data_IF_902429256091
#
_entry.id   IF_902429256091
#
_cell.length_a   1.000
_cell.length_b   1.000
_cell.length_c   1.000
_cell.angle_alpha   90.00
_cell.angle_beta   90.00
_cell.angle_gamma   90.00
#
_symmetry.space_group_name_H-M   'P 1'
#
loop_
_entity.id
_entity.type
_entity.pdbx_description
1 polymer ?
#
# COMPACT_ATOMS: atom_id res chain seq x y z
N UNK A 1 16.57 -4.88 16.17
CA UNK A 1 16.20 -6.33 16.61
C UNK A 1 15.00 -6.63 17.52
N UNK A 2 15.54 -6.28 18.58
CA UNK A 2 14.95 -6.37 20.14
C UNK A 2 13.24 -6.18 19.68
N UNK A 3 13.24 -4.82 19.34
CA UNK A 3 11.60 -4.44 18.75
C UNK A 3 10.65 -5.64 18.15
N UNK A 4 11.64 -6.17 17.12
CA UNK A 4 11.22 -6.81 15.71
C UNK A 4 10.88 -8.24 16.79
N UNK A 5 11.78 -8.66 17.27
CA UNK A 5 11.70 -10.13 17.76
C UNK A 5 10.21 -9.65 19.11
N UNK A 6 10.29 -8.67 19.93
CA UNK A 6 8.65 -8.41 20.40
C UNK A 6 7.51 -8.39 19.33
N UNK A 7 7.80 -7.97 18.56
CA UNK A 7 6.54 -7.93 17.19
C UNK A 7 6.04 -9.42 17.13
N UNK A 8 6.73 -10.00 16.94
CA UNK A 8 7.12 -11.89 16.20
C UNK A 8 6.30 -12.50 17.65
N UNK A 9 6.90 -12.27 18.84
CA UNK A 9 6.10 -12.77 19.87
C UNK A 9 4.50 -12.21 20.21
N UNK A 10 4.44 -10.69 19.96
CA UNK A 10 2.99 -10.42 19.94
C UNK A 10 2.28 -10.87 19.09
N UNK A 11 2.66 -11.34 17.56
CA UNK A 11 1.77 -11.77 16.86
C UNK A 11 1.26 -13.24 17.21
N UNK A 12 2.71 -14.20 17.77
CA UNK A 12 2.51 -15.53 18.34
C UNK A 12 1.40 -15.17 19.39
N UNK A 13 0.90 -14.51 20.25
CA UNK A 13 -0.28 -14.22 21.52
C UNK A 13 -1.08 -13.96 20.91
N UNK A 14 -1.07 -12.65 19.47
CA UNK A 14 -2.56 -12.90 18.87
C UNK A 14 -3.15 -13.60 18.51
N UNK A 15 -2.35 -14.97 17.13
CA UNK A 15 -2.85 -15.78 16.67
C UNK A 15 -2.30 -16.92 17.38
N UNK A 16 -2.18 -17.14 18.69
CA UNK A 16 -3.04 -18.12 19.25
C UNK A 16 -4.28 -18.60 19.82
N UNK A 17 -4.79 -18.79 18.67
CA UNK A 17 -6.22 -18.78 18.28
C UNK A 17 -7.22 -19.65 19.76
N UNK A 18 -7.75 -19.02 20.54
CA UNK A 18 -8.64 -19.14 21.01
C UNK A 18 -10.26 -18.87 20.39
N UNK A 19 -10.47 -20.29 20.02
CA UNK A 19 -11.99 -20.80 20.16
C UNK A 19 -12.30 -21.95 19.16
N UNK A 20 -12.66 -21.94 18.46
CA UNK A 20 -13.20 -23.36 17.64
C UNK A 20 -13.33 -22.42 16.34
N UNK A 21 -12.45 -23.08 15.47
CA UNK A 21 -13.05 -22.88 14.05
C UNK A 21 -14.56 -21.60 13.51
N UNK A 22 -14.09 -20.84 13.02
CA UNK A 22 -15.65 -20.02 12.71
C UNK A 22 -16.10 -19.82 13.93
N UNK A 23 -15.76 -20.18 14.98
CA UNK A 23 -16.41 -18.87 16.01
C UNK A 23 -15.68 -17.47 16.28
N UNK A 24 -16.39 -16.63 17.03
CA UNK A 24 -16.82 -15.32 17.03
C UNK A 24 -15.12 -15.04 17.34
N UNK A 25 -14.66 -15.39 18.74
CA UNK A 25 -13.60 -15.73 19.04
C UNK A 25 -12.07 -15.89 18.19
N UNK A 26 -12.36 -16.94 17.10
CA UNK A 26 -11.88 -17.14 16.18
C UNK A 26 -11.82 -16.28 15.33
N UNK A 27 -12.58 -15.16 14.45
CA UNK A 27 -12.36 -14.11 13.80
C UNK A 27 -12.16 -13.11 14.14
N UNK A 28 -12.43 -12.46 15.40
CA UNK A 28 -12.11 -11.60 16.57
C UNK A 28 -10.07 -11.66 16.28
N UNK A 29 -9.74 -12.82 16.53
CA UNK A 29 -8.36 -12.97 16.49
C UNK A 29 -7.58 -13.19 15.42
N UNK A 30 -7.93 -13.47 13.80
CA UNK A 30 -7.79 -13.26 12.81
C UNK A 30 -7.65 -11.61 12.20
N UNK A 31 -8.90 -11.27 12.92
CA UNK A 31 -8.89 -9.96 12.64
C UNK A 31 -8.10 -8.62 12.66
N UNK A 32 -7.50 -9.06 14.18
CA UNK A 32 -6.50 -8.14 14.32
C UNK A 32 -4.81 -8.35 14.71
N UNK A 33 -5.15 -10.07 14.61
CA UNK A 33 -3.67 -10.76 14.08
C UNK A 33 -2.97 -10.85 12.98
N UNK A 34 -3.98 -10.57 11.61
CA UNK A 34 -3.36 -10.42 10.63
C UNK A 34 -2.58 -9.07 10.49
N UNK A 35 -3.42 -7.45 11.08
CA UNK A 35 -2.95 -6.71 11.10
C UNK A 35 -1.68 -6.25 11.95
N UNK A 36 -1.41 -7.26 12.95
CA UNK A 36 -0.57 -7.13 13.84
C UNK A 36 1.00 -7.80 12.97
N UNK A 37 0.51 -8.61 11.90
CA UNK A 37 1.87 -9.51 11.28
C UNK A 37 1.95 -8.25 9.98
N UNK A 38 1.24 -7.54 9.32
CA UNK A 38 1.18 -6.50 8.46
C UNK A 38 2.41 -5.38 9.23
N UNK A 39 1.99 -4.95 10.79
CA UNK A 39 2.85 -4.20 11.75
C UNK A 39 4.42 -4.74 11.22
N UNK A 40 4.34 -6.36 11.36
CA UNK A 40 5.72 -6.59 11.64
C UNK A 40 6.61 -6.64 10.41
N UNK A 41 5.74 -6.58 9.27
CA UNK A 41 6.24 -6.17 7.80
C UNK A 41 6.64 -4.93 7.75
N UNK A 42 5.93 -4.06 8.21
CA UNK A 42 5.96 -2.43 8.30
C UNK A 42 7.54 -1.93 9.05
N UNK A 43 7.59 -2.97 10.25
CA UNK A 43 9.14 -2.66 10.90
C UNK A 43 10.18 -3.35 9.78
N UNK A 44 9.90 -4.64 9.14
CA UNK A 44 11.48 -5.02 8.77
C UNK A 44 11.39 -4.39 7.75
N UNK A 45 10.32 -3.64 6.45
CA UNK A 45 10.82 -2.64 5.66
C UNK A 45 11.25 -1.13 5.67
N UNK A 46 11.08 -0.80 7.21
CA UNK A 46 11.68 0.44 7.83
C UNK A 46 12.81 0.22 8.39
N UNK A 47 13.14 -1.00 8.72
CA UNK A 47 14.66 -1.63 8.92
C UNK A 47 15.28 -1.95 7.77
N UNK A 48 15.36 -2.27 6.72
CA UNK A 48 15.95 -2.56 5.69
C UNK A 48 16.04 -1.15 5.01
N UNK A 49 15.18 -0.42 4.64
CA UNK A 49 15.49 1.07 4.35
C UNK A 49 16.25 2.04 5.15
N UNK A 50 16.13 1.75 6.24
CA UNK A 50 17.42 2.58 6.70
C UNK A 50 18.80 2.07 6.63
N UNK A 51 18.58 0.79 6.84
CA UNK A 51 19.92 -0.27 7.01
C UNK A 51 20.66 -0.01 5.54
N UNK A 52 19.95 0.27 4.82
CA UNK A 52 20.36 0.05 3.04
C UNK A 52 20.67 1.69 2.69
N UNK A 53 20.31 2.39 2.84
CA UNK A 53 20.41 3.98 3.04
C UNK A 53 19.42 4.33 1.99
N UNK A 54 18.50 3.59 1.60
CA UNK A 54 17.09 3.52 1.07
C UNK A 54 16.82 5.59 0.21
N UNK A 55 16.06 6.30 1.22
CA UNK A 55 15.64 7.82 1.28
C UNK A 55 16.86 8.42 0.63
N UNK A 56 18.08 8.48 1.11
CA UNK A 56 19.28 9.42 0.64
C UNK A 56 19.43 8.94 -0.69
N UNK A 57 19.95 7.72 -1.11
CA UNK A 57 19.91 7.16 -2.88
C UNK A 57 18.52 8.30 -3.57
N UNK A 58 17.68 7.44 -3.15
CA UNK A 58 16.19 8.39 -3.45
C UNK A 58 16.26 9.69 -3.37
N UNK A 59 16.77 10.45 -2.90
CA UNK A 59 16.41 11.82 -3.06
C UNK A 59 17.46 12.57 -3.94
N UNK A 60 18.73 11.58 -3.83
CA UNK A 60 19.73 12.05 -4.73
C UNK A 60 19.31 11.79 -6.26
N UNK A 61 18.52 10.92 -6.60
CA UNK A 61 18.60 10.43 -7.68
C UNK A 61 17.12 11.12 -8.41
N UNK A 62 16.24 11.49 -6.93
CA UNK A 62 14.93 12.47 -7.46
C UNK A 62 15.44 14.01 -7.88
N UNK A 63 16.40 14.15 -7.32
CA UNK A 63 17.08 15.95 -7.68
C UNK A 63 17.64 15.52 -8.89
N UNK A 64 18.53 14.41 -9.44
CA UNK A 64 19.10 14.77 -10.49
C UNK A 64 18.13 14.30 -11.93
N UNK A 65 17.04 13.93 -12.08
CA UNK A 65 15.58 13.52 -12.66
C UNK A 65 14.73 15.01 -12.48
N UNK A 66 14.96 15.90 -11.64
CA UNK A 66 14.55 17.63 -11.65
C UNK A 66 15.92 18.20 -12.28
N UNK A 67 17.01 18.05 -12.31
CA UNK A 67 17.71 18.99 -13.19
C UNK A 67 17.69 19.06 -14.72
N UNK A 68 17.02 17.67 -15.13
CA UNK A 68 16.56 17.78 -16.49
C UNK A 68 15.38 17.90 -16.48
N UNK A 69 14.32 18.68 -15.98
CA UNK A 69 13.07 19.09 -16.75
C UNK A 69 13.41 20.31 -17.55
N UNK A 70 12.20 20.82 -18.31
CA UNK A 70 12.75 21.53 -19.20
C UNK A 70 12.04 23.10 -18.09
N UNK A 71 11.34 22.63 -17.61
CA UNK A 71 10.56 23.77 -16.41
C UNK A 71 11.18 23.41 -15.29
N UNK A 72 11.58 24.42 -14.29
CA UNK A 72 11.47 24.12 -12.71
C UNK A 72 9.74 24.64 -12.12
N UNK A 73 9.40 23.82 -11.56
CA UNK A 73 8.12 23.42 -11.01
C UNK A 73 7.96 23.41 -9.20
N UNK A 74 8.42 25.04 -9.22
CA UNK A 74 8.63 25.10 -7.47
C UNK A 74 6.88 24.36 -6.35
N UNK A 75 5.68 24.38 -7.19
CA UNK A 75 4.85 23.68 -6.29
C UNK A 75 4.78 22.69 -6.34
N UNK A 76 5.03 21.47 -7.36
CA UNK A 76 5.09 20.38 -7.70
C UNK A 76 6.25 19.85 -6.92
N UNK A 77 7.31 20.51 -6.45
CA UNK A 77 8.35 20.55 -5.38
C UNK A 77 7.78 20.45 -4.00
N UNK A 78 7.13 21.05 -3.69
CA UNK A 78 6.39 20.87 -2.00
C UNK A 78 5.83 19.89 -1.89
N UNK A 79 6.39 19.26 -0.66
CA UNK A 79 5.84 17.81 0.05
C UNK A 79 5.21 18.40 1.43
N UNK A 80 4.86 19.54 1.83
CA UNK A 80 4.42 19.79 2.99
C UNK A 80 2.91 19.40 3.16
N UNK A 81 2.00 19.40 2.39
CA UNK A 81 0.41 19.05 2.26
C UNK A 81 0.62 17.53 2.48
N UNK A 82 1.23 16.81 1.64
CA UNK A 82 1.17 15.84 1.80
C UNK A 82 2.15 14.65 3.09
N UNK A 83 2.72 15.41 3.84
CA UNK A 83 3.28 15.31 5.09
C UNK A 83 2.01 15.44 5.79
N UNK A 84 1.51 16.36 5.81
CA UNK A 84 0.04 17.19 7.16
C UNK A 84 -1.22 15.83 6.95
N UNK A 85 -0.96 16.06 5.43
CA UNK A 85 -1.77 14.95 5.16
C UNK A 85 -1.75 13.36 5.30
N UNK A 86 -0.65 12.71 5.34
CA UNK A 86 0.13 11.84 6.01
C UNK A 86 -0.15 11.41 7.49
N UNK A 87 -0.35 12.67 8.23
CA UNK A 87 -0.15 12.65 9.77
C UNK A 87 -1.62 12.38 9.97
N UNK A 88 -2.41 13.27 9.60
CA UNK A 88 -3.95 13.28 9.52
C UNK A 88 -4.52 12.27 9.47
N UNK A 89 -3.65 11.41 8.47
CA UNK A 89 -4.27 9.76 7.75
C UNK A 89 -3.93 8.95 9.08
N UNK A 90 -2.72 9.46 9.56
CA UNK A 90 -2.87 8.15 11.06
C UNK A 90 -3.25 8.34 12.29
N UNK A 91 -4.09 9.17 12.28
CA UNK A 91 -4.72 9.34 13.71
C UNK A 91 -6.40 8.37 14.01
N UNK A 92 -6.55 8.13 12.39
CA UNK A 92 -7.77 7.01 12.58
C UNK A 92 -7.37 6.00 13.22
N UNK A 93 -5.83 5.23 12.54
CA UNK A 93 -5.48 4.22 12.84
C UNK A 93 -5.41 4.28 14.10
N UNK A 94 -4.20 5.18 14.88
CA UNK A 94 -4.40 5.40 16.08
C UNK A 94 -5.53 4.97 17.48
N UNK A 95 -6.67 5.66 17.01
CA UNK A 95 -7.70 5.54 17.37
C UNK A 95 -8.59 4.21 17.30
N UNK A 96 -8.34 3.44 16.53
CA UNK A 96 -9.11 2.16 16.12
C UNK A 96 -8.64 1.00 16.86
N UNK A 97 -7.37 1.34 16.80
CA UNK A 97 -6.35 0.20 17.43
C UNK A 97 -6.34 0.59 19.44
N UNK A 98 -6.30 1.79 19.40
CA UNK A 98 -6.43 2.29 20.67
C UNK A 98 -7.87 1.64 21.55
N UNK A 99 -8.84 2.48 20.81
CA UNK A 99 -10.59 1.67 21.21
C UNK A 99 -10.65 0.27 21.40
N UNK A 100 -9.94 -0.53 20.59
CA UNK A 100 -10.12 -1.65 20.80
C UNK A 100 -9.36 -2.65 21.77
N UNK A 101 -8.10 -1.94 22.18
CA UNK A 101 -7.48 -2.92 23.06
C UNK A 101 -7.60 -1.54 24.36
N UNK A 102 -8.27 -0.74 24.14
CA UNK A 102 -8.43 -0.07 25.97
C UNK A 102 -9.68 -0.82 26.36
N UNK A 103 -10.47 -0.98 25.46
CA UNK A 103 -12.03 -2.08 25.56
C UNK A 103 -11.60 -3.01 26.24
N UNK A 104 -10.78 -4.59 25.51
CA UNK A 104 -10.37 -5.33 25.95
C UNK A 104 -9.85 -5.26 27.54
N UNK A 105 -9.16 -4.28 27.64
CA UNK A 105 -8.39 -3.94 28.90
C UNK A 105 -9.14 -3.54 29.75
N UNK A 106 -10.24 -2.82 29.96
CA UNK A 106 -11.11 -2.73 31.10
C UNK A 106 -12.70 -4.34 31.52
N UNK A 107 -12.35 -4.80 30.23
CA UNK A 107 -13.04 -6.31 30.42
C UNK A 107 -12.23 -7.55 31.19
N UNK A 108 -10.70 -6.84 31.31
CA UNK A 108 -10.20 -8.07 31.92
C UNK A 108 -9.14 -9.34 30.79
N UNK A 109 -9.77 -8.46 29.59
CA UNK A 109 -9.40 -9.64 28.18
C UNK A 109 -8.33 -9.20 27.20
N UNK A 110 -7.50 -9.90 26.47
CA UNK A 110 -7.13 -9.75 25.26
C UNK A 110 -8.15 -8.96 24.36
N UNK A 111 -8.99 -10.07 23.91
CA UNK A 111 -9.75 -10.47 22.98
C UNK A 111 -11.49 -10.85 23.79
N UNK A 112 -12.27 -10.30 23.00
CA UNK A 112 -13.67 -9.80 23.85
C UNK A 112 -14.10 -11.46 24.42
N UNK A 113 -14.00 -12.00 22.88
CA UNK A 113 -14.56 -13.61 22.82
C UNK A 113 -13.44 -14.30 23.49
N UNK A 114 -12.11 -13.73 24.27
CA UNK A 114 -11.12 -14.48 24.74
C UNK A 114 -11.48 -15.19 26.20
N UNK A 115 -10.89 -15.50 27.21
CA UNK A 115 -10.96 -15.65 28.80
C UNK A 115 -9.85 -14.31 29.34
N UNK A 116 -10.44 -14.59 30.34
CA UNK A 116 -9.51 -13.67 31.23
C UNK A 116 -7.96 -14.00 31.31
N UNK A 117 -7.01 -12.87 31.18
CA UNK A 117 -5.98 -12.67 31.07
C UNK A 117 -5.20 -11.72 32.50
N UNK A 118 -4.01 -11.79 32.64
CA UNK A 118 -2.84 -11.76 33.58
C UNK A 118 -2.80 -9.88 33.36
N UNK A 119 -2.87 -9.12 33.86
CA UNK A 119 -2.80 -7.65 34.00
C UNK A 119 -1.49 -7.30 33.08
N UNK A 120 -0.42 -8.06 33.69
CA UNK A 120 0.54 -7.75 32.79
C UNK A 120 1.11 -7.70 31.53
N UNK A 121 0.46 -9.03 30.75
CA UNK A 121 -0.26 -9.39 29.63
C UNK A 121 -0.23 -7.84 28.61
N UNK A 122 -1.87 -7.87 29.52
CA UNK A 122 -2.71 -6.25 28.93
C UNK A 122 -1.83 -5.37 28.80
N UNK A 123 -1.27 -4.93 29.89
CA UNK A 123 -0.36 -3.61 29.81
C UNK A 123 0.58 -3.30 28.46
N UNK A 124 1.01 -4.75 28.19
CA UNK A 124 2.25 -4.87 27.44
C UNK A 124 1.28 -4.60 26.15
N UNK A 125 0.37 -4.86 26.07
CA UNK A 125 -0.38 -5.16 24.73
C UNK A 125 -0.87 -3.64 24.27
N UNK A 126 -1.33 -2.77 25.37
CA UNK A 126 -1.41 -1.68 25.08
C UNK A 126 -0.40 -0.89 25.04
N UNK A 127 0.82 -1.11 25.43
CA UNK A 127 1.97 0.03 24.93
C UNK A 127 2.36 -0.55 23.71
N UNK A 128 2.49 -1.69 23.39
CA UNK A 128 2.88 -2.20 21.95
C UNK A 128 1.97 -1.60 20.71
N UNK A 129 0.62 -1.41 21.12
CA UNK A 129 -0.43 -1.12 20.30
C UNK A 129 0.34 0.54 19.97
N UNK A 130 0.87 1.19 20.63
CA UNK A 130 1.52 2.82 20.33
C UNK A 130 2.10 2.39 19.12
N UNK A 131 3.87 1.46 19.71
CA UNK A 131 4.50 1.63 18.73
C UNK A 131 4.39 1.14 17.19
N UNK A 132 3.23 -0.10 17.58
CA UNK A 132 2.92 -0.36 16.34
C UNK A 132 2.19 0.35 15.78
N UNK A 133 1.48 1.26 16.08
CA UNK A 133 0.79 2.29 15.50
C UNK A 133 1.81 3.47 14.58
N UNK A 134 3.04 3.94 15.73
CA UNK A 134 3.68 4.26 14.97
C UNK A 134 5.48 3.86 14.20
N UNK A 135 5.23 2.56 13.92
CA UNK A 135 6.03 1.93 13.00
C UNK A 135 5.25 2.06 11.56
N UNK A 136 4.12 1.29 11.78
CA UNK A 136 3.36 1.23 10.68
C UNK A 136 2.85 2.85 9.99
N UNK A 137 2.26 3.75 10.65
CA UNK A 137 2.70 5.11 10.38
C UNK A 137 3.59 5.65 9.46
N UNK A 138 5.31 5.30 10.30
CA UNK A 138 6.53 6.01 9.24
C UNK A 138 6.85 5.41 7.85
N UNK A 139 6.25 4.10 7.92
CA UNK A 139 6.32 3.25 6.61
C UNK A 139 5.54 3.01 5.82
N UNK A 140 4.36 3.42 5.97
CA UNK A 140 3.21 3.91 5.11
C UNK A 140 3.76 4.94 4.63
N UNK A 141 4.01 6.24 5.60
CA UNK A 141 4.28 7.66 5.00
C UNK A 141 5.71 7.72 3.83
N UNK A 142 6.67 6.82 4.39
CA UNK A 142 7.85 6.62 3.61
C UNK A 142 6.89 5.81 2.29
N UNK A 143 6.46 5.03 2.47
CA UNK A 143 6.39 4.44 0.84
C UNK A 143 5.14 5.36 0.08
N UNK A 144 4.60 5.98 0.70
CA UNK A 144 3.40 6.88 -0.05
C UNK A 144 3.85 7.94 -0.47
N UNK A 145 5.13 8.51 0.26
CA UNK A 145 5.87 9.49 -0.20
C UNK A 145 6.59 9.39 -1.36
N UNK A 146 7.42 8.28 -1.37
CA UNK A 146 8.15 7.79 -2.50
C UNK A 146 7.36 8.30 -3.77
N UNK A 147 6.30 6.89 -3.53
CA UNK A 147 5.45 6.46 -4.92
C UNK A 147 4.84 8.04 -5.45
N UNK A 148 4.48 8.51 -4.64
CA UNK A 148 4.25 10.03 -5.03
C UNK A 148 5.15 11.04 -5.33
N UNK A 149 6.05 10.76 -4.75
CA UNK A 149 7.26 12.02 -6.13
C UNK A 149 7.54 11.31 -7.26
N UNK A 150 8.08 9.76 -7.36
CA UNK A 150 7.74 8.81 -8.75
C UNK A 150 6.24 9.68 -9.47
N UNK A 151 5.39 9.59 -9.03
CA UNK A 151 4.36 9.75 -9.95
C UNK A 151 3.91 11.14 -10.13
N UNK A 152 4.35 11.99 -9.63
CA UNK A 152 4.42 13.55 -10.07
C UNK A 152 5.47 13.60 -10.34
N UNK A 153 6.65 13.12 -10.70
CA UNK A 153 7.66 13.44 -12.01
C UNK A 153 7.25 12.78 -13.43
N UNK A 154 6.94 11.52 -13.36
CA UNK A 154 5.75 10.90 -14.62
C UNK A 154 5.16 11.78 -15.00
N UNK A 155 4.11 12.10 -14.15
CA UNK A 155 2.82 13.00 -14.77
C UNK A 155 3.40 14.32 -15.48
N UNK A 156 4.67 15.14 -14.69
CA UNK A 156 5.14 16.47 -14.91
C UNK A 156 6.09 15.90 -16.67
N UNK A 157 6.61 14.88 -16.64
CA UNK A 157 7.59 14.46 -17.91
C UNK A 157 6.23 14.19 -18.99
N UNK A 158 5.17 13.56 -18.30
CA UNK A 158 3.97 13.59 -19.40
C UNK A 158 3.23 14.55 -20.04
N UNK A 159 3.25 15.48 -19.46
CA UNK A 159 2.77 16.76 -19.67
C UNK A 159 3.79 17.72 -20.52
N UNK A 160 5.00 17.87 -19.88
CA UNK A 160 6.03 17.94 -21.41
C UNK A 160 6.16 17.69 -22.59
N UNK A 161 6.45 17.03 -22.27
CA UNK A 161 6.00 15.75 -23.77
C UNK A 161 4.61 15.86 -24.51
N UNK A 162 3.78 16.36 -23.82
CA UNK A 162 2.24 16.31 -24.79
C UNK A 162 2.28 17.20 -25.47
N UNK A 163 2.90 18.86 -24.48
CA UNK A 163 3.36 20.01 -24.90
C UNK A 163 4.46 19.86 -26.45
N UNK A 164 5.21 19.64 -26.17
CA UNK A 164 6.74 19.19 -26.94
C UNK A 164 6.07 18.64 -28.05
N UNK A 165 5.02 17.65 -28.05
CA UNK A 165 4.19 17.35 -29.38
C UNK A 165 3.51 18.18 -29.91
N UNK A 166 2.40 18.64 -29.50
CA UNK A 166 1.71 19.92 -29.99
C UNK A 166 2.74 20.99 -30.87
N UNK A 167 3.85 21.31 -30.23
CA UNK A 167 4.80 22.44 -30.35
C UNK A 167 5.60 22.02 -31.88
N UNK A 168 5.21 20.57 -32.01
CA UNK A 168 6.30 20.14 -33.22
C UNK A 168 8.05 19.55 -33.13
N UNK A 169 7.95 20.38 -31.59
CA UNK A 169 9.40 20.07 -31.34
C UNK A 169 10.69 18.52 -30.88
N UNK A 170 9.45 18.02 -30.97
CA UNK A 170 9.83 16.24 -30.81
C UNK A 170 10.87 16.34 -32.19
N UNK A 171 10.97 16.96 -33.37
CA UNK A 171 11.72 16.70 -34.73
C UNK A 171 13.29 16.66 -34.44
N UNK A 172 13.09 17.70 -33.51
CA UNK A 172 14.95 17.95 -33.28
C UNK A 172 15.14 17.01 -32.41
N UNK A 173 16.65 16.23 -32.71
CA UNK A 173 17.62 15.21 -33.04
C UNK A 173 17.90 15.72 -31.09
N UNK A 174 17.89 16.76 -30.72
CA UNK A 174 18.72 17.32 -29.20
C UNK A 174 17.44 18.11 -28.41
N UNK A 175 16.01 17.84 -29.31
CA UNK A 175 15.00 18.11 -28.08
C UNK A 175 14.76 16.35 -27.58
N UNK A 176 14.41 15.55 -28.86
CA UNK A 176 14.04 14.19 -28.65
C UNK A 176 15.19 13.28 -27.51
N UNK A 177 16.57 13.63 -27.66
CA UNK A 177 17.60 12.70 -26.72
C UNK A 177 17.50 13.58 -25.26
N UNK A 178 17.07 14.63 -25.10
CA UNK A 178 16.71 15.42 -23.93
C UNK A 178 15.91 14.44 -23.49
N UNK A 179 14.85 14.24 -23.58
CA UNK A 179 13.39 13.71 -23.63
C UNK A 179 13.71 11.94 -23.20
N UNK A 180 14.33 11.33 -24.21
CA UNK A 180 15.17 10.39 -23.91
C UNK A 180 15.72 9.85 -23.21
N UNK A 181 16.83 10.79 -22.71
CA UNK A 181 17.69 10.65 -21.66
C UNK A 181 17.03 10.78 -20.17
N UNK A 182 15.71 11.69 -20.26
CA UNK A 182 15.67 11.84 -19.08
C UNK A 182 14.34 10.50 -18.53
N UNK A 183 13.84 10.36 -19.64
CA UNK A 183 12.99 9.27 -19.56
C UNK A 183 13.77 7.90 -18.79
N UNK A 184 14.73 7.34 -19.47
CA UNK A 184 16.54 6.27 -18.82
C UNK A 184 16.16 6.57 -17.51
N UNK A 185 16.41 7.89 -17.21
CA UNK A 185 16.62 8.69 -15.63
C UNK A 185 15.26 8.25 -14.81
N UNK A 186 14.54 8.26 -15.13
CA UNK A 186 12.89 8.19 -14.25
C UNK A 186 12.65 6.51 -14.31
N UNK A 187 12.73 5.78 -15.30
CA UNK A 187 12.92 4.69 -15.38
C UNK A 187 13.51 3.76 -14.58
N UNK A 188 15.35 4.23 -14.27
CA UNK A 188 16.09 3.73 -13.34
C UNK A 188 15.64 4.28 -11.75
N UNK A 189 14.59 5.53 -11.51
CA UNK A 189 14.48 5.94 -10.60
C UNK A 189 13.21 4.92 -9.90
N UNK A 190 12.20 4.56 -11.31
CA UNK A 190 11.32 3.94 -10.57
C UNK A 190 11.75 2.10 -10.37
N UNK A 191 12.64 1.55 -10.59
CA UNK A 191 13.59 0.69 -10.97
C UNK A 191 13.94 0.47 -9.39
N UNK A 192 14.49 1.50 -9.23
CA UNK A 192 15.46 1.74 -7.95
C UNK A 192 14.41 2.00 -6.57
N UNK A 193 12.99 2.59 -6.60
CA UNK A 193 11.97 2.57 -5.97
C UNK A 193 11.14 1.49 -5.84
N UNK A 194 11.34 0.36 -6.74
CA UNK A 194 10.21 -0.90 -6.56
C UNK A 194 11.34 -2.01 -6.01
N UNK A 195 12.61 -1.61 -6.20
CA UNK A 195 13.54 -2.72 -6.03
C UNK A 195 13.38 -2.80 -4.35
N UNK A 196 13.51 -1.59 -4.15
CA UNK A 196 13.25 -1.57 -2.18
C UNK A 196 11.98 -1.45 -1.67
N UNK A 197 10.52 -0.96 -2.22
CA UNK A 197 9.28 -0.91 -2.40
C UNK A 197 8.70 -2.22 -2.12
N UNK A 198 9.15 -3.23 -3.14
CA UNK A 198 8.68 -4.12 -3.34
C UNK A 198 8.45 -4.87 -2.69
N UNK A 199 8.98 -5.57 -1.65
CA UNK A 199 8.53 -6.14 -0.54
C UNK A 199 7.05 -5.80 0.31
N UNK A 200 7.05 -4.50 0.71
CA UNK A 200 6.12 -3.70 1.57
C UNK A 200 4.79 -4.26 0.73
N UNK A 201 5.27 -3.58 -0.70
CA UNK A 201 3.47 -3.82 -1.21
C UNK A 201 3.31 -5.65 -1.74
N UNK A 202 4.20 -5.63 -1.41
CA UNK A 202 3.78 -7.85 -2.16
C UNK A 202 2.90 -8.15 -0.48
N UNK A 203 3.54 -8.27 0.64
CA UNK A 203 2.75 -8.52 1.58
C UNK A 203 1.68 -8.00 2.51
N UNK A 204 2.05 -6.24 2.59
CA UNK A 204 1.51 -5.48 3.49
C UNK A 204 0.18 -5.68 3.05
N UNK A 205 -1.03 -5.45 2.03
CA UNK A 205 -1.94 -5.67 1.28
C UNK A 205 -2.48 -6.68 1.78
N UNK A 206 -2.06 -8.03 1.49
CA UNK A 206 -2.20 -9.59 1.69
C UNK A 206 -2.77 -9.50 3.14
N UNK A 207 -2.00 -9.26 4.21
CA UNK A 207 -2.21 -9.36 5.81
C UNK A 207 -3.66 -8.92 5.70
N UNK A 208 -3.61 -6.93 5.33
CA UNK A 208 -4.76 -6.21 4.95
C UNK A 208 -6.31 -6.52 4.57
N UNK A 209 -6.26 -7.47 3.56
CA UNK A 209 -7.31 -8.43 3.06
C UNK A 209 -7.66 -9.60 3.63
N UNK A 210 -6.92 -10.17 4.20
CA UNK A 210 -7.00 -11.33 5.49
C UNK A 210 -7.88 -10.60 6.60
N UNK A 211 -7.38 -9.20 6.98
CA UNK A 211 -8.43 -8.52 8.06
C UNK A 211 -9.49 -8.04 7.70
N UNK A 212 -9.38 -8.11 6.49
CA UNK A 212 -10.85 -7.25 6.01
C UNK A 212 -12.19 -8.84 5.55
N UNK A 213 -11.25 -9.32 5.27
CA UNK A 213 -12.25 -10.83 5.17
C UNK A 213 -13.41 -10.83 6.38
N UNK A 214 -12.18 -11.27 7.55
CA UNK A 214 -12.37 -11.71 8.82
C UNK A 214 -13.51 -10.24 9.15
N UNK A 215 -13.26 -9.24 9.16
CA UNK A 215 -13.89 -8.04 9.63
C UNK A 215 -15.31 -7.95 9.12
N UNK A 216 -15.43 -8.17 7.74
CA UNK A 216 -16.65 -8.54 7.30
C UNK A 216 -17.69 -9.62 7.96
N UNK A 217 -16.04 -10.72 8.39
CA UNK A 217 -17.52 -11.60 8.83
C UNK A 217 -17.97 -11.29 10.51
N UNK A 218 -17.29 -10.94 10.81
CA UNK A 218 -17.42 -10.37 12.55
C UNK A 218 -19.16 -9.25 12.41
N UNK A 219 -19.13 -8.81 11.09
CA UNK A 219 -20.72 -8.33 11.19
C UNK A 219 -21.61 -9.17 11.58
N UNK A 220 -21.69 -10.80 11.27
CA UNK A 220 -22.59 -12.03 11.26
C UNK A 220 -22.90 -12.06 12.99
N UNK A 221 -21.90 -11.84 13.40
CA UNK A 221 -22.23 -11.99 15.20
C UNK A 221 -22.55 -10.80 15.70
N UNK A 222 -23.31 -9.64 15.33
CA UNK A 222 -24.38 -8.34 15.38
C UNK A 222 -24.47 -8.47 16.82
N UNK A 223 -26.01 -9.80 16.41
CA UNK A 223 -26.42 -10.37 17.74
C UNK A 223 -25.69 -10.81 18.74
N UNK A 224 -24.46 -11.42 19.31
CA UNK A 224 -23.65 -11.93 20.27
C UNK A 224 -22.59 -11.14 21.08
N UNK A 225 -22.75 -9.34 20.60
CA UNK A 225 -21.83 -8.94 20.83
C UNK A 225 -22.33 -7.73 21.48
N UNK A 226 -21.82 -6.45 22.89
CA UNK A 226 -22.91 -5.35 23.11
C UNK A 226 -22.13 -4.57 21.69
N UNK A 227 -23.64 -3.60 21.61
CA UNK A 227 -23.38 -2.44 20.53
C UNK A 227 -22.11 -1.73 20.70
N UNK A 228 -21.74 -1.35 21.70
CA UNK A 228 -20.74 -0.76 21.61
C UNK A 228 -19.41 -1.25 21.52
N UNK A 229 -18.86 -2.69 22.06
CA UNK A 229 -18.15 -3.27 21.14
C UNK A 229 -18.24 -3.40 19.42
N UNK A 230 -19.59 -3.67 18.91
CA UNK A 230 -19.67 -3.44 17.58
C UNK A 230 -19.27 -2.21 16.87
N UNK A 231 -19.69 -1.52 17.20
CA UNK A 231 -18.65 0.15 16.87
C UNK A 231 -17.86 0.03 16.46
N UNK A 232 -17.18 -0.08 18.06
CA UNK A 232 -15.81 -0.32 17.74
C UNK A 232 -15.04 -1.55 16.68
N UNK A 233 -15.31 -2.32 16.63
CA UNK A 233 -14.95 -3.49 15.37
C UNK A 233 -15.21 -2.61 14.01
N UNK A 234 -16.52 -2.08 13.59
CA UNK A 234 -16.45 -1.68 12.61
C UNK A 234 -16.12 -0.43 12.63
N UNK A 235 -15.51 0.48 13.23
CA UNK A 235 -14.41 1.32 13.29
C UNK A 235 -13.00 1.14 12.98
N UNK A 236 -12.68 -0.28 13.40
CA UNK A 236 -11.45 -0.59 12.68
C UNK A 236 -11.50 -1.64 11.45
N UNK A 237 -12.78 -1.60 10.99
CA UNK A 237 -12.73 -1.98 9.69
C UNK A 237 -13.00 -1.63 8.84
N UNK A 238 -13.19 -0.09 9.09
CA UNK A 238 -13.02 0.77 7.96
C UNK A 238 -11.81 1.73 8.03
N UNK A 239 -11.48 1.40 9.07
CA UNK A 239 -9.52 2.06 9.10
C UNK A 239 -8.69 0.68 8.45
N UNK A 240 -8.87 -0.69 8.94
CA UNK A 240 -8.54 -1.25 7.62
C UNK A 240 -8.74 -0.77 6.28
N UNK A 241 -9.53 -0.60 6.06
CA UNK A 241 -10.37 -0.26 4.40
C UNK A 241 -8.95 0.67 4.11
N UNK A 242 -9.64 2.01 4.33
CA UNK A 242 -8.97 3.10 4.65
C UNK A 242 -6.94 2.67 4.31
N UNK A 243 -6.41 2.21 5.31
CA UNK A 243 -4.93 2.29 5.23
C UNK A 243 -4.49 1.15 3.80
N UNK A 244 -5.09 -0.50 3.28
CA UNK A 244 -5.22 -1.04 2.04
C UNK A 244 -5.28 0.17 1.09
N UNK A 245 -6.35 1.14 0.60
CA UNK A 245 -6.47 2.10 -0.14
C UNK A 245 -5.07 2.91 -0.46
N UNK A 246 -4.66 3.46 0.91
CA UNK A 246 -3.77 3.91 0.54
C UNK A 246 -2.33 3.16 0.59
N UNK A 247 -2.02 2.05 0.39
CA UNK A 247 -1.27 1.45 0.12
C UNK A 247 -1.20 0.77 -1.53
N UNK A 248 -2.31 0.68 -1.90
CA UNK A 248 -2.77 0.47 -3.45
C UNK A 248 -2.63 1.86 -4.27
N UNK A 249 -3.48 2.66 -4.23
CA UNK A 249 -4.37 3.73 -4.75
C UNK A 249 -2.54 4.39 -5.37
N UNK A 250 -1.50 4.93 -4.48
CA UNK A 250 -0.55 5.77 -5.30
C UNK A 250 0.59 4.34 -6.08
N UNK A 251 0.34 3.20 -6.00
CA UNK A 251 0.82 2.41 -7.03
C UNK A 251 0.35 2.33 -8.09
N UNK A 252 -1.42 2.54 -7.99
CA UNK A 252 -1.98 2.13 -9.38
C UNK A 252 -1.58 3.14 -10.08
N UNK A 253 -2.12 4.54 -9.36
CA UNK A 253 -1.75 6.19 -10.20
C UNK A 253 -0.29 6.03 -10.78
N UNK A 254 0.55 5.50 -10.10
CA UNK A 254 1.92 5.37 -11.04
C UNK A 254 1.61 4.28 -12.23
N UNK A 255 1.08 4.01 -12.49
CA UNK A 255 1.17 2.80 -13.52
C UNK A 255 0.10 3.32 -14.30
N UNK A 256 -1.05 3.85 -14.16
CA UNK A 256 -1.70 4.43 -15.08
C UNK A 256 -1.08 5.75 -15.82
N UNK A 257 -0.47 6.64 -14.97
CA UNK A 257 0.65 7.69 -15.68
C UNK A 257 1.75 6.56 -16.33
N UNK A 258 2.39 5.87 -15.83
CA UNK A 258 3.20 4.93 -17.10
C UNK A 258 2.79 4.48 -18.38
N UNK A 259 1.59 4.13 -18.30
CA UNK A 259 0.38 3.80 -19.64
C UNK A 259 0.07 4.92 -20.59
N UNK A 260 0.07 6.14 -19.53
CA UNK A 260 -0.48 7.43 -20.58
C UNK A 260 0.55 7.76 -21.30
N UNK A 261 1.98 7.91 -20.53
CA UNK A 261 3.56 7.89 -21.27
C UNK A 261 3.30 7.12 -22.43
N UNK A 262 2.98 5.65 -22.55
CA UNK A 262 2.87 4.45 -23.87
C UNK A 262 2.11 5.24 -24.87
N UNK A 263 0.75 5.65 -24.50
CA UNK A 263 0.06 6.22 -25.17
C UNK A 263 0.63 7.44 -26.15
N UNK A 264 0.96 8.51 -25.12
CA UNK A 264 1.46 9.90 -25.94
C UNK A 264 2.41 9.16 -26.85
N UNK A 265 3.10 8.68 -26.60
CA UNK A 265 4.59 8.07 -27.69
C UNK A 265 3.74 7.17 -28.85
N UNK A 266 2.91 6.26 -28.58
CA UNK A 266 2.68 5.80 -29.76
C UNK A 266 1.92 6.49 -30.49
N UNK A 267 1.25 7.23 -30.25
CA UNK A 267 -0.63 7.85 -30.91
C UNK A 267 0.56 9.33 -31.50
N UNK A 268 1.71 9.42 -32.18
CA UNK A 268 2.08 9.87 -32.92
C UNK A 268 2.32 9.80 -34.27
N UNK A 269 1.46 10.00 -35.34
CA UNK A 269 1.41 10.12 -36.59
C UNK A 269 2.67 10.53 -37.12
N UNK A 270 3.12 11.50 -36.35
CA UNK A 270 4.70 12.66 -36.90
C UNK A 270 6.23 11.52 -36.36
N UNK A 271 6.07 10.61 -35.99
CA UNK A 271 7.42 9.96 -35.57
C UNK A 271 6.92 9.08 -36.44
N UNK A 272 6.44 8.24 -37.05
CA UNK A 272 5.88 7.18 -37.94
C UNK A 272 5.86 7.65 -39.97
N UNK A 273 5.88 9.18 -39.84
CA UNK A 273 6.46 9.78 -41.03
C UNK A 273 7.91 10.18 -41.07
N UNK A 274 8.40 10.21 -39.90
CA UNK A 274 9.89 10.66 -39.95
C UNK A 274 10.75 10.15 -41.04
N UNK A 275 11.47 11.31 -41.47
CA UNK A 275 12.29 10.46 -42.50
C UNK A 275 13.70 10.41 -42.26
N UNK A 276 13.89 10.94 -40.81
CA UNK A 276 15.30 10.93 -40.42
C UNK A 276 15.67 9.45 -39.20
N UNK A 277 16.59 8.86 -39.76
CA UNK A 277 16.12 7.67 -39.25
C UNK A 277 16.92 7.63 -37.84
N UNK A 278 17.61 8.53 -37.69
CA UNK A 278 18.02 8.88 -35.76
C UNK A 278 16.77 9.36 -34.77
N UNK A 279 16.10 9.88 -35.51
CA UNK A 279 14.53 10.10 -34.84
C UNK A 279 13.63 9.17 -34.76
N UNK A 280 13.67 8.20 -35.80
CA UNK A 280 12.83 7.54 -35.62
C UNK A 280 13.31 6.51 -34.98
N UNK A 281 14.72 5.94 -34.89
CA UNK A 281 15.39 4.92 -33.64
C UNK A 281 15.30 5.49 -32.80
N UNK A 282 15.57 6.61 -32.26
CA UNK A 282 15.60 7.30 -30.52
C UNK A 282 13.96 7.25 -30.24
N UNK A 283 13.25 7.33 -30.85
CA UNK A 283 11.64 7.29 -30.78
C UNK A 283 11.50 5.92 -30.51
N UNK A 284 11.97 4.87 -31.17
CA UNK A 284 11.54 3.56 -30.90
C UNK A 284 12.24 2.94 -29.65
N UNK A 285 13.36 3.26 -29.50
CA UNK A 285 14.00 2.86 -28.18
C UNK A 285 13.37 3.40 -26.90
N UNK A 286 12.95 4.25 -27.19
CA UNK A 286 11.60 5.51 -25.90
C UNK A 286 10.58 4.40 -25.61
N UNK A 287 10.18 4.08 -27.20
CA UNK A 287 8.59 3.29 -26.71
C UNK A 287 9.13 1.69 -26.03
N UNK A 288 10.36 0.82 -26.67
CA UNK A 288 10.48 -0.34 -26.44
C UNK A 288 11.09 -0.24 -24.75
N UNK A 289 11.49 0.74 -24.49
CA UNK A 289 12.01 0.52 -23.07
C UNK A 289 10.69 0.78 -22.14
N UNK A 290 10.14 1.01 -22.14
CA UNK A 290 8.72 1.43 -21.77
C UNK A 290 8.19 0.27 -21.94
N UNK A 291 8.06 -0.77 -22.94
CA UNK A 291 7.29 -1.58 -22.76
C UNK A 291 8.01 -2.82 -22.11
N UNK A 292 9.31 -2.91 -22.83
CA UNK A 292 9.74 -4.08 -22.06
C UNK A 292 10.69 -3.89 -20.52
N UNK A 293 10.65 -2.74 -19.77
CA UNK A 293 11.22 -2.48 -18.53
C UNK A 293 9.63 -2.96 -17.66
N UNK A 294 9.91 -3.74 -16.67
CA UNK A 294 8.69 -4.15 -15.72
C UNK A 294 8.94 -3.19 -14.72
N UNK A 295 8.05 -2.25 -14.86
CA UNK A 295 8.07 -1.40 -13.82
C UNK A 295 6.78 -1.36 -12.76
N UNK A 296 6.44 -2.93 -12.87
CA UNK A 296 5.12 -3.02 -11.92
C UNK A 296 5.29 -4.07 -10.45
N UNK A 297 4.57 -3.59 -9.65
CA UNK A 297 4.82 -3.67 -8.48
C UNK A 297 3.49 -4.78 -8.29
N UNK A 298 3.64 -5.96 -7.56
CA UNK A 298 2.89 -6.42 -7.52
C UNK A 298 2.27 -7.70 -5.92
N UNK A 299 1.17 -7.65 -5.94
CA UNK A 299 0.76 -7.96 -4.06
C UNK A 299 1.27 -9.74 -4.43
N UNK A 300 1.48 -10.67 -3.43
CA UNK A 300 2.61 -12.15 -3.71
C UNK A 300 3.00 -12.38 -4.84
N UNK A 301 3.26 -11.06 -5.63
CA UNK A 301 4.83 -11.18 -6.40
C UNK A 301 3.50 -11.72 -7.96
N UNK A 302 2.72 -12.11 -7.34
CA UNK A 302 1.94 -13.04 -8.94
C UNK A 302 0.50 -12.08 -9.48
N UNK A 303 -0.05 -10.89 -8.57
CA UNK A 303 -0.96 -9.52 -8.72
C UNK A 303 -0.80 -8.42 -9.28
N UNK A 304 -0.16 -7.73 -10.35
CA UNK A 304 0.31 -6.17 -10.37
C UNK A 304 -0.98 -5.50 -9.98
N UNK A 305 -0.37 -4.69 -8.92
CA UNK A 305 -1.68 -3.84 -8.46
C UNK A 305 -1.59 -2.74 -10.19
N UNK A 306 -2.86 -2.75 -10.11
CA UNK A 306 -3.89 -2.13 -11.43
C UNK A 306 -4.71 -2.26 -11.14
N UNK A 307 -5.28 -0.81 -12.21
CA UNK A 307 -6.93 -0.97 -11.35
C UNK A 307 -7.64 -1.63 -11.90
N UNK A 308 -7.76 -2.96 -12.34
CA UNK A 308 -8.23 -4.08 -12.54
C UNK A 308 -8.30 -4.76 -11.49
N UNK A 309 -6.70 -5.06 -11.14
CA UNK A 309 -6.80 -5.73 -9.84
C UNK A 309 -7.07 -4.94 -8.35
N UNK A 310 -7.13 -3.51 -8.31
CA UNK A 310 -8.16 -2.54 -7.11
C UNK A 310 -9.75 -3.14 -7.13
N UNK A 311 -10.12 -2.90 -8.52
CA UNK A 311 -11.53 -3.25 -9.00
C UNK A 311 -11.80 -4.18 -8.31
N UNK A 312 -11.29 -6.22 -8.93
CA UNK A 312 -11.05 -6.93 -8.38
C UNK A 312 -10.92 -7.42 -6.58
N UNK A 313 -10.08 -7.05 -6.00
CA UNK A 313 -9.93 -7.17 -4.61
C UNK A 313 -10.79 -6.48 -3.80
N UNK A 314 -11.22 -5.22 -4.21
CA UNK A 314 -12.64 -4.48 -3.87
C UNK A 314 -13.91 -5.60 -4.00
N UNK A 315 -13.90 -6.12 -4.56
CA UNK A 315 -15.15 -6.67 -4.78
C UNK A 315 -15.01 -8.64 -4.08
N UNK A 316 -13.77 -9.24 -4.47
CA UNK A 316 -13.90 -10.32 -4.33
C UNK A 316 -13.56 -10.39 -2.46
N UNK A 317 -12.37 -9.45 -1.84
CA UNK A 317 -12.21 -9.59 -0.54
C UNK A 317 -13.29 -9.68 0.47
N UNK A 318 -14.15 -8.77 0.28
CA UNK A 318 -15.46 -8.38 0.73
C UNK A 318 -16.34 -9.60 1.07
N UNK A 319 -16.49 -10.04 -0.07
CA UNK A 319 -17.15 -11.27 -0.45
C UNK A 319 -17.13 -12.77 0.08
N UNK A 320 -15.19 -12.91 0.73
CA UNK A 320 -15.27 -14.17 1.37
C UNK A 320 -15.30 -13.46 2.87
N UNK A 321 -15.74 -12.58 3.04
CA UNK A 321 -16.09 -12.74 4.44
C UNK A 321 -17.92 -13.09 4.86
N UNK A 322 -18.76 -12.66 3.80
CA UNK A 322 -19.87 -12.99 3.45
C UNK A 322 -20.09 -14.55 3.23
N UNK A 323 -19.25 -15.45 1.99
CA UNK A 323 -19.43 -16.57 2.23
C UNK A 323 -18.99 -17.35 3.10
N UNK A 324 -17.79 -16.73 4.18
CA UNK A 324 -17.74 -17.66 5.32
C UNK A 324 -18.97 -17.47 6.34
N UNK A 325 -19.95 -16.64 6.39
CA UNK A 325 -20.99 -16.19 7.09
C UNK A 325 -22.13 -17.37 6.24
N UNK A 326 -22.15 -17.43 5.13
CA UNK A 326 -23.06 -18.69 4.72
C UNK A 326 -22.67 -19.95 5.12
N UNK A 327 -21.14 -19.73 5.15
CA UNK A 327 -20.95 -21.74 5.10
C UNK A 327 -20.81 -21.68 6.51
N UNK A 328 -20.86 -20.61 7.88
CA UNK A 328 -21.20 -20.99 8.91
C UNK A 328 -22.84 -21.41 9.08
N UNK A 329 -23.59 -20.43 8.79
CA UNK A 329 -25.12 -21.14 8.70
C UNK A 329 -25.29 -22.26 8.14
N UNK A 330 -24.70 -22.43 7.33
CA UNK A 330 -25.17 -23.58 6.35
C UNK A 330 -24.45 -24.90 7.23
N UNK A 331 -23.33 -24.70 7.99
CA UNK A 331 -22.86 -26.19 9.03
C UNK A 331 -23.89 -26.13 10.48
N UNK A 332 -24.26 -25.13 10.66
CA UNK A 332 -25.00 -25.25 12.21
C UNK A 332 -26.53 -25.66 11.38
N UNK A 333 -26.84 -25.49 10.34
CA UNK A 333 -28.61 -25.99 9.92
C UNK A 333 -28.74 -27.30 9.35
N UNK A 334 -27.34 -28.10 9.15
CA UNK A 334 -26.98 -29.22 9.23
C UNK A 334 -26.16 -30.02 10.11
N UNK A 335 -26.24 -29.48 11.43
CA UNK A 335 -26.11 -29.80 12.98
C UNK A 335 -24.78 -30.16 13.21
N UNK A 336 -23.54 -29.29 12.35
CA UNK A 336 -22.10 -28.85 12.78
C UNK A 336 -21.97 -27.76 14.20
N UNK A 337 -21.24 -27.88 14.78
CA UNK A 337 -20.86 -27.13 15.59
C UNK A 337 -19.96 -26.24 15.62
N UNK A 338 -20.15 -25.02 15.81
CA UNK A 338 -18.96 -23.96 15.60
C UNK A 338 -18.41 -23.14 16.44
#
# INVERSE_FOLDING_TARGET
MVIIVLLFARVGQLMETKGNSLSFAWAESNFFGFPAIFACVSALCVFGWTKNGFIPKFIQKLARVRMLRLESNSKLDSYRLMQVLALIFSIPWLLAMMSWIVYNFTHNKIYYGGEDTNIFFRVILVVSNFYIWYISTICLAIYVLVILAVTREVDYFNQELKRAKEDRLLKNIGALEKFDFRQNQILEMILLANGSLSSFSTFAPLFLFYALANGVYLTSFMDSVPLFYFVILMFNLAAVIIYNAFILFPTCALQEHLTATNVILINNDEFECSKDPIVYQTYRIMVDRLQKVDTRMAVIGAFPITRNFLAAASFIVPNLGFLLAMVKKVLIANGGHV
#
